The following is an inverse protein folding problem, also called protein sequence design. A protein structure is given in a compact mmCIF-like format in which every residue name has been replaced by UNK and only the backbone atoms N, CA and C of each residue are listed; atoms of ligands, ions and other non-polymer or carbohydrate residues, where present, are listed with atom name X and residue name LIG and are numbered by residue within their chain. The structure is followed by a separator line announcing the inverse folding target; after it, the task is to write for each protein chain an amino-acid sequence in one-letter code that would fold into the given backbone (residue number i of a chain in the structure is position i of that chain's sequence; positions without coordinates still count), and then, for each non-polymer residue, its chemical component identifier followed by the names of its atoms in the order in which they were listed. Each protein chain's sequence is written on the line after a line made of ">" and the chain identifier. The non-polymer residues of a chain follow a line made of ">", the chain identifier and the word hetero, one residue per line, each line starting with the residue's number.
data_IF_556948891542
#
_entry.id   IF_556948891542
#
_cell.length_a   1.000
_cell.length_b   1.000
_cell.length_c   1.000
_cell.angle_alpha   90.00
_cell.angle_beta   90.00
_cell.angle_gamma   90.00
#
_symmetry.space_group_name_H-M   'P 1'
#
loop_
_entity.id
_entity.type
_entity.pdbx_description
1 polymer ?
#
# COMPACT_ATOMS: atom_id res chain seq x y z
N UNK A 1 -6.72 6.13 -8.19
CA UNK A 1 -5.15 5.92 -8.22
C UNK A 1 -4.83 5.99 -7.14
N UNK A 2 -3.87 4.82 -6.87
CA UNK A 2 -3.20 4.66 -5.88
C UNK A 2 -2.19 5.62 -5.07
N UNK A 3 -1.55 6.52 -5.98
CA UNK A 3 -1.28 7.60 -5.40
C UNK A 3 -1.76 9.25 -5.28
N UNK A 4 -1.95 9.59 -4.48
CA UNK A 4 -3.05 11.07 -4.33
C UNK A 4 -2.26 12.19 -3.36
N UNK A 5 -1.94 13.36 -4.00
CA UNK A 5 -0.98 14.40 -3.65
C UNK A 5 -2.38 14.92 -2.55
N UNK A 6 -1.55 15.13 -1.39
CA UNK A 6 -2.18 15.87 -0.10
C UNK A 6 -1.79 17.55 -0.18
N UNK A 7 -2.55 18.14 0.24
CA UNK A 7 -2.60 19.53 0.42
C UNK A 7 -1.49 20.50 1.08
N UNK A 8 -0.82 19.31 2.02
CA UNK A 8 0.64 19.79 2.34
C UNK A 8 1.69 19.55 1.35
N UNK A 9 1.72 19.11 0.65
CA UNK A 9 2.28 18.87 -0.63
C UNK A 9 2.58 17.58 -0.86
N UNK A 10 2.60 16.60 0.32
CA UNK A 10 2.78 15.35 0.08
C UNK A 10 2.05 14.44 -0.27
N UNK A 11 2.82 13.19 -0.86
CA UNK A 11 2.36 12.06 -1.92
C UNK A 11 2.14 11.33 -0.68
N UNK A 12 0.39 10.47 -0.84
CA UNK A 12 -0.06 9.11 0.01
C UNK A 12 -0.71 8.12 -1.07
N UNK A 13 0.31 7.02 -0.53
CA UNK A 13 -0.29 6.05 -1.54
C UNK A 13 -1.18 5.19 -0.81
N UNK A 14 -1.93 4.47 -1.31
CA UNK A 14 -3.26 3.56 -0.67
C UNK A 14 -3.36 2.89 -1.71
N UNK A 15 -2.91 1.32 -1.21
CA UNK A 15 -2.89 0.35 -1.87
C UNK A 15 -3.75 -0.60 -1.34
N UNK A 16 -4.33 -1.77 -1.94
CA UNK A 16 -4.37 -3.34 -1.60
C UNK A 16 -3.86 -4.22 -2.86
N UNK A 17 -2.91 -4.86 -2.55
CA UNK A 17 -2.13 -5.48 -2.99
C UNK A 17 -3.07 -6.99 -2.92
N UNK A 18 -3.56 -7.42 -1.83
CA UNK A 18 -4.47 -8.76 -2.03
C UNK A 18 -5.66 -8.05 -2.79
N UNK A 19 -6.58 -7.00 -3.08
CA UNK A 19 -7.84 -6.99 -3.62
C UNK A 19 -8.57 -6.41 -2.69
N UNK A 20 -9.63 -6.43 -2.54
CA UNK A 20 -10.91 -5.87 -1.97
C UNK A 20 -11.10 -6.09 -0.08
N UNK A 21 -10.62 -7.55 -0.16
CA UNK A 21 -10.26 -8.17 1.09
C UNK A 21 -9.51 -8.01 2.10
N UNK A 22 -8.81 -7.37 1.07
CA UNK A 22 -6.91 -7.71 1.77
C UNK A 22 -6.72 -6.27 2.57
N UNK A 23 -5.38 -6.33 3.02
CA UNK A 23 -5.16 -5.34 4.01
C UNK A 23 -4.75 -4.44 3.07
N UNK A 24 -4.88 -2.71 3.75
CA UNK A 24 -4.83 -1.69 2.99
C UNK A 24 -3.36 -1.17 3.72
N UNK A 25 -2.68 -0.63 2.90
CA UNK A 25 -1.53 -0.08 2.68
C UNK A 25 -1.68 1.41 2.23
N UNK A 26 -1.55 2.42 3.71
CA UNK A 26 -1.83 3.48 3.41
C UNK A 26 -0.14 4.46 3.82
N UNK A 27 0.28 5.30 2.99
CA UNK A 27 2.07 5.52 3.07
C UNK A 27 1.87 7.07 2.49
N UNK A 28 2.36 7.90 3.34
CA UNK A 28 2.53 9.25 2.98
C UNK A 28 4.26 9.32 2.58
N UNK A 29 4.29 10.25 2.00
CA UNK A 29 6.02 10.68 1.12
C UNK A 29 6.46 11.47 0.50
N UNK A 30 6.93 12.27 0.98
CA UNK A 30 7.62 13.71 0.34
C UNK A 30 7.80 13.74 -0.90
N UNK A 31 7.96 12.96 -1.58
CA UNK A 31 8.31 13.02 -3.15
C UNK A 31 7.48 11.74 -3.74
N UNK A 32 7.00 12.14 -4.98
CA UNK A 32 6.41 11.35 -6.19
C UNK A 32 6.96 10.41 -6.49
N UNK A 33 8.45 10.09 -6.70
CA UNK A 33 9.18 9.16 -7.13
C UNK A 33 9.23 8.21 -5.67
N UNK A 34 9.36 8.31 -4.30
CA UNK A 34 9.61 7.65 -3.38
C UNK A 34 8.00 6.59 -3.84
N UNK A 35 6.82 7.80 -3.36
CA UNK A 35 5.38 7.32 -3.73
C UNK A 35 5.44 5.84 -4.77
N UNK A 36 5.45 6.50 -6.12
CA UNK A 36 5.63 5.34 -7.00
C UNK A 36 6.49 3.95 -7.05
N UNK A 37 7.57 4.19 -6.20
CA UNK A 37 8.90 3.11 -6.00
C UNK A 37 8.06 2.37 -5.08
N UNK A 38 7.35 2.91 -4.35
CA UNK A 38 6.94 2.10 -2.90
C UNK A 38 5.65 1.40 -3.59
N UNK A 39 4.33 2.07 -4.38
CA UNK A 39 3.22 1.87 -4.95
C UNK A 39 4.12 0.14 -5.73
N UNK A 40 4.91 0.38 -7.00
CA UNK A 40 6.01 -0.87 -7.56
C UNK A 40 6.20 -2.27 -6.86
N UNK A 41 7.06 -1.40 -5.63
CA UNK A 41 7.61 -2.58 -4.83
C UNK A 41 6.81 -3.55 -4.05
N UNK A 42 5.82 -2.58 -3.61
CA UNK A 42 4.81 -3.68 -2.54
C UNK A 42 3.83 -4.64 -3.92
N UNK A 43 3.45 -4.03 -4.88
CA UNK A 43 2.53 -5.13 -5.74
C UNK A 43 3.48 -5.76 -6.14
N UNK A 44 4.55 -5.72 -5.97
CA UNK A 44 5.57 -6.97 -6.83
C UNK A 44 6.24 -7.79 -5.68
N UNK A 45 6.47 -7.41 -4.58
CA UNK A 45 6.64 -8.37 -3.65
C UNK A 45 5.59 -9.01 -2.77
N UNK A 46 4.61 -8.41 -2.96
CA UNK A 46 3.08 -9.03 -2.44
C UNK A 46 3.08 -10.63 -3.26
N UNK A 47 3.43 -11.06 -4.31
CA UNK A 47 2.88 -11.73 -5.43
C UNK A 47 4.40 -12.84 -4.77
N UNK A 48 3.81 -14.22 -4.33
CA UNK A 48 4.87 -15.13 -4.16
C UNK A 48 5.90 -15.13 -2.53
N UNK A 49 4.91 -14.89 -1.39
CA UNK A 49 5.52 -15.85 -0.34
C UNK A 49 4.44 -16.29 0.51
N UNK A 50 4.21 -17.79 -0.11
CA UNK A 50 3.08 -18.32 0.82
C UNK A 50 3.77 -19.31 2.11
N UNK A 51 5.12 -18.55 2.36
CA UNK A 51 5.60 -18.95 3.83
C UNK A 51 5.26 -17.52 4.39
N UNK A 52 4.39 -16.65 4.35
CA UNK A 52 3.98 -15.38 5.09
C UNK A 52 3.24 -15.29 5.44
N UNK A 53 2.65 -16.13 6.96
CA UNK A 53 1.10 -15.42 7.14
C UNK A 53 0.32 -14.39 6.86
N UNK A 54 -0.67 -14.47 6.28
CA UNK A 54 -1.79 -13.25 6.28
C UNK A 54 -1.94 -12.69 7.61
N UNK A 55 -1.74 -10.83 7.63
CA UNK A 55 -1.99 -10.42 8.85
C UNK A 55 -3.20 -10.51 9.54
N UNK A 56 -3.17 -10.82 10.70
CA UNK A 56 -4.99 -10.93 11.69
C UNK A 56 -5.91 -9.60 11.12
N UNK A 57 -6.58 -10.36 10.43
CA UNK A 57 -8.00 -8.95 10.17
C UNK A 57 -8.52 -8.28 11.49
N UNK A 58 -7.94 -7.23 11.91
CA UNK A 58 -8.41 -6.22 13.57
C UNK A 58 -9.62 -5.57 13.41
N UNK A 59 -10.57 -5.95 11.64
CA UNK A 59 -11.57 -4.83 12.42
C UNK A 59 -12.77 -5.76 13.41
N UNK A 60 -13.44 -4.56 13.60
CA UNK A 60 -14.38 -4.86 15.03
C UNK A 60 -15.92 -4.72 13.49
N UNK A 61 -16.57 -6.07 13.97
CA UNK A 61 -17.62 -6.15 13.54
C UNK A 61 -18.80 -4.85 13.82
#
# INVERSE_FOLDING_TARGET
>A
MAIKKLDDGRYEVDIRPTGRNGKRIRRKFDKKSEAVAFEKYTLYNHHNKEWLSKPTDKRRL
#
